data_IF_447489462993
#
_entry.id   IF_447489462993
#
_cell.length_a   1.000
_cell.length_b   1.000
_cell.length_c   1.000
_cell.angle_alpha   90.00
_cell.angle_beta   90.00
_cell.angle_gamma   90.00
#
_symmetry.space_group_name_H-M   'P 1'
#
loop_
_entity.id
_entity.type
_entity.pdbx_description
1 polymer ?
#
# COMPACT_ATOMS: atom_id res chain seq x y z
N UNK A 1 -20.25 -0.70 -45.02
CA UNK A 1 -18.78 -1.38 -45.54
C UNK A 1 -18.11 -0.91 -43.86
N UNK A 2 -18.66 -2.46 -42.98
CA UNK A 2 -19.11 -3.77 -43.69
C UNK A 2 -18.40 -4.70 -44.62
N UNK A 3 -17.69 -5.51 -43.41
CA UNK A 3 -17.39 -6.67 -44.18
C UNK A 3 -16.51 -7.75 -44.34
N UNK A 4 -15.38 -7.37 -43.71
CA UNK A 4 -14.24 -8.29 -43.44
C UNK A 4 -13.16 -8.78 -42.25
N UNK A 5 -13.84 -9.17 -41.33
CA UNK A 5 -13.08 -9.72 -40.20
C UNK A 5 -13.79 -10.74 -39.48
N UNK A 6 -14.06 -11.88 -40.28
CA UNK A 6 -14.52 -13.29 -39.75
C UNK A 6 -12.95 -14.03 -40.51
N UNK A 7 -12.42 -14.73 -39.60
CA UNK A 7 -11.37 -15.71 -39.71
C UNK A 7 -10.13 -14.64 -39.54
N UNK A 8 -10.06 -14.75 -38.24
CA UNK A 8 -8.51 -14.73 -37.26
C UNK A 8 -9.48 -15.59 -35.84
N UNK A 9 -8.71 -17.10 -35.30
CA UNK A 9 -8.92 -17.74 -34.31
C UNK A 9 -8.69 -17.84 -33.03
N UNK A 10 -9.46 -16.81 -32.27
CA UNK A 10 -9.67 -17.01 -30.37
C UNK A 10 -8.42 -17.47 -29.66
N UNK A 11 -7.58 -16.08 -29.60
CA UNK A 11 -6.06 -16.55 -29.17
C UNK A 11 -5.88 -14.76 -28.79
N UNK A 12 -6.50 -13.52 -28.72
CA UNK A 12 -6.68 -12.21 -28.48
C UNK A 12 -7.57 -11.57 -27.97
N UNK A 13 -8.43 -12.04 -27.47
CA UNK A 13 -9.61 -11.44 -26.78
C UNK A 13 -9.81 -11.30 -24.82
N UNK A 14 -8.68 -12.24 -24.47
CA UNK A 14 -8.36 -11.15 -23.40
C UNK A 14 -7.07 -10.17 -22.95
N UNK A 15 -6.31 -10.33 -23.86
CA UNK A 15 -4.85 -9.18 -23.71
C UNK A 15 -6.16 -8.00 -24.03
N UNK A 16 -6.31 -7.38 -24.63
CA UNK A 16 -7.17 -5.94 -25.20
C UNK A 16 -8.46 -5.66 -24.44
N UNK A 17 -9.17 -6.48 -24.06
CA UNK A 17 -10.09 -6.29 -22.70
C UNK A 17 -9.24 -5.75 -21.31
N UNK A 18 -8.51 -6.35 -20.86
CA UNK A 18 -7.47 -6.09 -19.92
C UNK A 18 -6.64 -4.63 -19.90
N UNK A 19 -6.31 -4.75 -21.24
CA UNK A 19 -5.60 -3.22 -21.19
C UNK A 19 -6.21 -1.78 -21.58
N UNK A 20 -7.13 -2.16 -22.50
CA UNK A 20 -7.93 -1.46 -23.01
C UNK A 20 -9.41 -0.67 -21.83
N UNK A 21 -9.97 -1.68 -21.18
CA UNK A 21 -10.87 -0.87 -20.14
C UNK A 21 -10.26 -0.06 -18.76
N UNK A 22 -9.26 -0.18 -18.35
CA UNK A 22 -8.54 0.76 -17.45
C UNK A 22 -8.27 2.55 -18.66
N UNK A 23 -7.16 2.01 -19.67
CA UNK A 23 -7.64 3.18 -20.54
C UNK A 23 -8.32 4.06 -20.53
N UNK A 24 -9.70 3.54 -21.07
CA UNK A 24 -10.85 4.17 -21.63
C UNK A 24 -11.93 4.72 -19.63
N UNK A 25 -11.42 4.04 -18.90
CA UNK A 25 -11.66 4.53 -17.88
C UNK A 25 -10.85 5.72 -17.21
N UNK A 26 -9.42 5.67 -17.34
CA UNK A 26 -8.67 6.51 -17.22
C UNK A 26 -9.12 8.19 -17.86
N UNK A 27 -9.71 8.22 -19.35
CA UNK A 27 -9.67 8.95 -19.96
C UNK A 27 -10.57 9.53 -19.75
N UNK A 28 -11.93 8.85 -19.57
CA UNK A 28 -13.11 9.42 -19.23
C UNK A 28 -13.41 9.99 -17.73
N UNK A 29 -12.58 9.48 -16.45
CA UNK A 29 -12.19 9.81 -15.50
C UNK A 29 -11.51 11.52 -15.05
N UNK A 30 -10.15 11.59 -16.53
CA UNK A 30 -9.07 12.79 -16.24
C UNK A 30 -10.06 13.63 -16.64
N UNK A 31 -10.96 13.24 -17.75
CA UNK A 31 -12.02 14.37 -18.41
C UNK A 31 -13.20 15.02 -17.60
N UNK A 32 -13.60 13.97 -16.77
CA UNK A 32 -15.07 14.78 -16.24
C UNK A 32 -14.50 14.52 -15.04
N UNK A 33 -13.53 14.36 -14.06
CA UNK A 33 -13.14 14.64 -12.70
C UNK A 33 -12.16 15.90 -12.63
N UNK A 34 -11.00 15.81 -13.74
CA UNK A 34 -10.18 16.87 -13.61
C UNK A 34 -11.13 18.31 -14.51
N UNK A 35 -11.07 17.68 -15.59
CA UNK A 35 -11.60 19.34 -16.19
C UNK A 35 -13.01 20.16 -16.22
N UNK A 36 -13.92 19.32 -15.69
CA UNK A 36 -15.29 19.86 -15.29
C UNK A 36 -15.64 19.82 -13.91
N UNK A 37 -14.88 19.22 -13.52
CA UNK A 37 -14.96 19.71 -11.63
C UNK A 37 -13.86 20.47 -10.83
N UNK A 38 -12.76 19.35 -11.02
CA UNK A 38 -11.53 19.77 -10.27
C UNK A 38 -10.86 21.13 -10.90
N UNK A 39 -10.77 21.54 -12.34
CA UNK A 39 -9.99 22.47 -12.83
C UNK A 39 -11.24 23.82 -11.95
N UNK A 40 -12.48 23.92 -12.40
CA UNK A 40 -13.56 25.49 -11.95
C UNK A 40 -13.34 25.13 -10.90
N UNK A 41 -13.26 24.16 -10.15
CA UNK A 41 -13.37 24.38 -8.42
C UNK A 41 -11.92 24.78 -7.50
N UNK A 42 -10.94 24.75 -8.22
CA UNK A 42 -9.59 24.95 -8.53
C UNK A 42 -9.49 26.26 -8.29
N UNK A 43 -9.56 26.96 -9.43
CA UNK A 43 -9.63 28.22 -10.25
C UNK A 43 -10.31 29.23 -9.21
N UNK A 44 -11.62 28.75 -9.48
CA UNK A 44 -12.60 29.55 -7.78
C UNK A 44 -11.76 30.09 -6.91
N UNK A 45 -11.07 28.66 -5.95
CA UNK A 45 -10.37 28.60 -4.58
C UNK A 45 -9.17 29.70 -4.99
N UNK A 46 -8.19 29.11 -6.09
CA UNK A 46 -7.06 30.45 -6.35
C UNK A 46 -7.86 32.09 -6.24
N UNK A 47 -8.96 32.16 -7.30
CA UNK A 47 -9.41 33.24 -7.23
C UNK A 47 -10.19 34.12 -5.96
N UNK A 48 -10.72 33.34 -5.42
CA UNK A 48 -11.19 33.74 -4.11
C UNK A 48 -9.90 34.12 -3.31
N UNK A 49 -9.01 33.43 -3.23
CA UNK A 49 -7.67 33.53 -2.11
C UNK A 49 -7.06 34.90 -2.78
N UNK A 50 -6.74 34.98 -4.26
CA UNK A 50 -6.10 36.16 -4.69
C UNK A 50 -7.08 37.53 -4.34
N UNK A 51 -8.00 37.60 -4.47
CA UNK A 51 -9.00 38.31 -4.43
C UNK A 51 -9.33 38.73 -2.93
N UNK A 52 -9.63 37.87 -2.06
CA UNK A 52 -9.90 38.37 -0.49
C UNK A 52 -8.50 38.28 0.21
N UNK A 53 -7.01 38.50 -0.39
CA UNK A 53 -5.73 38.43 0.19
C UNK A 53 -5.50 38.05 1.76
N UNK A 54 -6.79 37.41 1.84
CA UNK A 54 -6.87 36.41 3.34
C UNK A 54 -7.13 34.97 3.75
N UNK A 55 -6.86 34.60 4.81
CA UNK A 55 -7.08 32.93 4.41
C UNK A 55 -8.20 32.63 5.03
N UNK A 56 -8.52 30.87 4.44
CA UNK A 56 -9.93 30.43 4.07
C UNK A 56 -10.81 31.03 5.52
N UNK A 57 -10.34 30.68 6.37
CA UNK A 57 -11.65 30.98 7.60
C UNK A 57 -11.95 32.43 7.48
N UNK A 58 -10.91 33.38 6.65
CA UNK A 58 -11.47 34.93 7.61
C UNK A 58 -12.36 35.02 5.83
N UNK A 59 -12.14 34.43 4.89
CA UNK A 59 -13.08 34.81 3.53
C UNK A 59 -14.43 34.29 3.71
N UNK A 60 -14.55 33.21 4.09
CA UNK A 60 -16.32 32.85 4.43
C UNK A 60 -16.72 33.09 6.11
N UNK A 61 -15.54 34.02 6.58
CA UNK A 61 -16.55 35.38 7.45
C UNK A 61 -17.51 36.05 6.90
N UNK A 62 -17.47 36.50 5.23
CA UNK A 62 -18.32 37.19 4.59
C UNK A 62 -19.09 37.08 4.71
N UNK A 63 -19.58 35.33 4.13
CA UNK A 63 -21.08 35.43 3.77
C UNK A 63 -21.54 33.97 5.21
N UNK A 64 -22.23 34.84 5.83
CA UNK A 64 -23.04 34.62 7.34
C UNK A 64 -23.32 32.72 7.24
N UNK A 65 -23.58 32.58 6.08
CA UNK A 65 -24.02 31.06 6.02
C UNK A 65 -22.63 29.79 6.10
N UNK A 66 -21.69 30.31 5.80
CA UNK A 66 -20.72 29.18 5.13
C UNK A 66 -19.46 29.37 6.22
N UNK A 67 -19.65 29.80 6.87
CA UNK A 67 -18.70 30.33 8.23
C UNK A 67 -17.91 28.88 8.10
N UNK A 68 -18.62 27.82 8.67
CA UNK A 68 -17.65 26.69 9.20
C UNK A 68 -17.23 25.56 7.88
N UNK A 69 -17.08 26.09 6.96
CA UNK A 69 -16.36 25.63 5.77
C UNK A 69 -14.83 26.43 5.89
N UNK A 70 -14.72 27.36 6.26
CA UNK A 70 -13.22 27.81 6.62
C UNK A 70 -12.85 27.37 7.35
N UNK A 71 -13.31 27.41 8.54
CA UNK A 71 -12.53 26.59 9.74
C UNK A 71 -12.44 24.54 9.42
N UNK A 72 -13.93 23.96 8.60
CA UNK A 72 -13.25 22.48 8.18
C UNK A 72 -12.28 22.45 7.63
N UNK A 73 -12.08 23.88 6.55
CA UNK A 73 -10.52 23.71 5.73
C UNK A 73 -9.46 23.58 6.34
N UNK A 74 -9.31 23.90 7.83
CA UNK A 74 -8.07 25.41 8.29
C UNK A 74 -8.17 23.23 9.14
N UNK A 75 -9.03 22.69 9.63
CA UNK A 75 -8.57 21.42 9.97
C UNK A 75 -8.25 20.16 9.90
N UNK A 76 -9.11 20.13 8.17
CA UNK A 76 -8.84 19.28 7.26
C UNK A 76 -6.94 19.11 6.80
N UNK A 77 -6.33 20.73 6.41
CA UNK A 77 -5.04 21.26 6.62
C UNK A 77 -4.25 20.44 7.43
N UNK A 78 -4.65 20.13 8.53
CA UNK A 78 -4.12 20.14 10.38
C UNK A 78 -3.48 18.48 10.32
N UNK A 79 -4.98 18.14 9.72
CA UNK A 79 -5.16 16.30 9.24
C UNK A 79 -3.81 15.94 8.58
N UNK A 80 -4.26 16.70 7.49
CA UNK A 80 -3.53 16.04 6.75
C UNK A 80 -2.03 16.50 6.98
N UNK A 81 -1.66 17.50 7.29
CA UNK A 81 0.17 17.36 8.01
C UNK A 81 0.32 16.60 8.90
N UNK A 82 -0.31 16.01 9.96
CA UNK A 82 -0.38 15.14 10.77
C UNK A 82 -0.22 13.61 9.76
N UNK A 83 -0.64 13.20 9.45
CA UNK A 83 -0.65 11.94 8.51
C UNK A 83 0.70 11.99 7.42
N UNK A 84 0.68 12.85 6.64
CA UNK A 84 1.81 12.70 5.61
C UNK A 84 3.25 13.02 6.73
N UNK A 85 3.40 14.02 7.66
CA UNK A 85 4.48 14.07 8.53
C UNK A 85 4.98 12.14 8.88
N UNK A 86 4.23 11.51 9.70
CA UNK A 86 3.68 10.63 9.92
C UNK A 86 4.59 9.45 8.61
N UNK A 87 3.82 9.54 7.24
CA UNK A 87 4.21 8.81 6.41
C UNK A 87 5.75 8.57 5.93
N UNK A 88 6.08 9.99 5.67
CA UNK A 88 7.37 10.48 5.49
C UNK A 88 8.48 10.48 6.22
N UNK A 89 8.02 10.54 7.72
CA UNK A 89 9.28 9.45 8.62
C UNK A 89 9.07 7.99 8.49
N UNK A 90 7.92 7.21 8.45
CA UNK A 90 8.24 6.23 8.00
C UNK A 90 9.10 5.78 6.76
N UNK A 91 8.98 6.60 5.63
CA UNK A 91 9.49 5.98 4.60
C UNK A 91 10.92 6.42 4.76
N UNK A 92 11.37 7.71 5.52
CA UNK A 92 13.06 8.06 5.56
C UNK A 92 13.35 7.26 5.89
N UNK A 93 12.81 6.20 7.71
CA UNK A 93 13.88 5.59 8.19
C UNK A 93 13.78 4.28 7.16
N UNK A 94 12.82 3.99 6.25
CA UNK A 94 12.73 2.73 5.23
C UNK A 94 14.52 2.83 4.46
N UNK A 95 14.58 3.89 4.26
CA UNK A 95 15.05 4.88 3.04
C UNK A 95 16.52 4.65 3.71
N UNK A 96 16.85 5.33 4.94
CA UNK A 96 17.87 5.02 5.49
C UNK A 96 18.80 3.85 6.26
N UNK A 97 17.65 2.63 6.42
CA UNK A 97 17.79 1.83 6.55
C UNK A 97 17.75 0.75 5.45
N UNK A 98 17.97 0.95 4.40
CA UNK A 98 18.13 0.47 3.14
C UNK A 98 19.47 0.36 2.77
N UNK A 99 20.40 1.47 2.87
CA UNK A 99 21.59 1.34 2.66
C UNK A 99 22.56 0.28 3.88
N UNK A 100 21.88 0.03 4.93
CA UNK A 100 22.57 -1.39 6.12
C UNK A 100 22.88 -2.51 4.90
N UNK A 101 24.14 -2.53 5.02
CA UNK A 101 24.37 -4.11 4.62
C UNK A 101 23.76 -5.50 5.32
N UNK A 102 22.82 -5.44 6.47
CA UNK A 102 22.45 -6.34 6.86
C UNK A 102 20.90 -5.99 6.93
N UNK A 103 19.75 -5.71 6.64
CA UNK A 103 18.49 -5.57 6.23
C UNK A 103 17.84 -6.19 7.59
N UNK A 104 17.26 -5.07 8.19
CA UNK A 104 16.62 -5.34 9.58
C UNK A 104 15.41 -6.89 9.89
N UNK A 105 14.76 -6.52 8.54
CA UNK A 105 13.47 -7.31 8.28
C UNK A 105 13.50 -8.53 7.21
N UNK A 106 14.91 -8.81 7.22
CA UNK A 106 15.92 -9.94 6.35
C UNK A 106 15.75 -11.11 7.37
N UNK A 107 15.63 -10.93 8.60
CA UNK A 107 16.65 -12.06 9.79
C UNK A 107 15.76 -12.21 10.83
N UNK A 108 15.13 -13.06 11.66
CA UNK A 108 14.83 -13.39 12.58
C UNK A 108 15.49 -13.21 13.98
N UNK A 109 16.38 -12.20 13.78
CA UNK A 109 17.35 -12.87 15.28
C UNK A 109 17.46 -11.50 16.10
N UNK A 110 16.17 -10.37 15.84
CA UNK A 110 15.86 -9.76 16.51
C UNK A 110 14.70 -10.08 17.74
N UNK A 111 14.87 -9.06 18.80
CA UNK A 111 14.18 -8.98 19.87
C UNK A 111 12.37 -8.78 19.72
N UNK A 112 12.60 -7.94 18.70
CA UNK A 112 10.58 -8.08 18.00
C UNK A 112 10.05 -9.12 17.42
N UNK A 113 11.10 -10.11 17.03
CA UNK A 113 10.74 -11.27 16.18
C UNK A 113 9.89 -12.08 17.38
N UNK A 114 8.78 -12.52 17.22
CA UNK A 114 8.06 -14.14 17.95
C UNK A 114 8.89 -15.83 17.25
N UNK A 115 8.87 -16.26 18.52
CA UNK A 115 9.57 -17.73 18.31
C UNK A 115 8.78 -18.31 16.56
N UNK A 116 7.90 -17.57 16.08
CA UNK A 116 7.16 -18.31 15.06
C UNK A 116 7.85 -17.74 13.20
N UNK A 117 8.44 -16.50 13.97
CA UNK A 117 9.33 -16.23 12.21
C UNK A 117 9.85 -16.99 11.60
N UNK A 118 9.88 -16.64 10.79
CA UNK A 118 10.91 -17.67 9.58
C UNK A 118 11.35 -16.67 8.24
N UNK A 119 12.45 -16.80 7.78
CA UNK A 119 12.61 -16.27 6.56
C UNK A 119 12.81 -17.27 5.06
N UNK A 120 12.27 -16.39 3.90
CA UNK A 120 11.67 -16.85 2.79
C UNK A 120 13.14 -17.49 2.43
N UNK A 121 13.59 -18.94 1.85
CA UNK A 121 14.45 -19.34 1.05
C UNK A 121 15.66 -19.68 1.89
N UNK A 122 15.75 -18.98 3.46
CA UNK A 122 16.90 -19.49 3.89
C UNK A 122 16.85 -20.41 5.28
N UNK A 123 15.08 -20.67 5.57
CA UNK A 123 14.88 -21.47 6.47
C UNK A 123 13.78 -22.39 5.84
N UNK A 124 13.76 -22.40 4.50
CA UNK A 124 12.42 -23.23 4.09
C UNK A 124 12.12 -24.89 4.87
N UNK A 125 13.24 -25.38 5.12
CA UNK A 125 13.33 -26.89 6.19
C UNK A 125 13.42 -26.97 6.99
N UNK A 126 14.46 -26.04 8.19
CA UNK A 126 14.47 -25.82 9.69
C UNK A 126 13.51 -25.47 10.45
N UNK A 127 12.82 -25.88 11.66
CA UNK A 127 12.05 -25.31 12.30
C UNK A 127 12.46 -24.88 13.74
N UNK A 128 12.29 -24.26 14.86
CA UNK A 128 12.85 -24.44 16.28
C UNK A 128 11.74 -24.44 16.99
N UNK A 129 12.12 -25.86 17.89
CA UNK A 129 11.27 -26.29 19.57
C UNK A 129 11.72 -26.30 20.35
N UNK A 130 11.54 -25.33 21.31
CA UNK A 130 12.55 -25.92 22.56
C UNK A 130 14.01 -26.34 22.79
N UNK A 131 14.99 -24.43 21.56
CA UNK A 131 15.83 -24.51 21.14
C UNK A 131 16.53 -26.04 20.42
N UNK A 132 16.11 -26.84 19.80
CA UNK A 132 16.15 -27.83 18.79
C UNK A 132 15.53 -27.37 17.59
N UNK A 133 16.56 -27.40 16.07
CA UNK A 133 16.17 -27.28 14.68
C UNK A 133 15.94 -28.47 14.13
N UNK A 134 15.07 -28.67 13.34
CA UNK A 134 14.23 -29.70 12.49
C UNK A 134 14.12 -29.27 11.58
N UNK A 135 14.93 -29.96 10.72
CA UNK A 135 15.05 -29.91 8.63
C UNK A 135 14.19 -30.59 8.01
N UNK A 136 13.02 -30.11 8.14
CA UNK A 136 11.86 -30.95 7.08
C UNK A 136 12.03 -31.31 5.53
N UNK A 137 13.29 -30.98 5.19
CA UNK A 137 13.56 -31.82 3.92
C UNK A 137 14.35 -33.02 3.84
N UNK A 138 14.88 -33.39 4.96
CA UNK A 138 15.98 -34.58 4.73
C UNK A 138 14.59 -36.10 5.03
N UNK A 139 15.23 -36.96 3.75
CA UNK A 139 13.82 -38.00 3.70
C UNK A 139 13.77 -39.26 4.83
N UNK A 140 14.99 -38.88 6.44
CA UNK A 140 14.46 -39.76 7.33
C UNK A 140 14.48 -39.21 8.66
N UNK A 141 13.21 -38.51 8.47
CA UNK A 141 12.28 -37.95 10.25
C UNK A 141 11.74 -39.15 10.43
N UNK A 142 11.87 -39.27 11.79
CA UNK A 142 11.02 -39.86 12.54
C UNK A 142 9.51 -39.71 12.38
N UNK A 143 8.73 -40.65 12.68
CA UNK A 143 7.50 -40.31 12.22
C UNK A 143 7.05 -38.94 13.32
N UNK A 144 7.59 -39.35 14.33
CA UNK A 144 7.23 -37.62 15.10
C UNK A 144 7.71 -36.73 14.99
N UNK A 145 8.45 -36.32 14.39
CA UNK A 145 8.99 -34.75 13.50
C UNK A 145 8.70 -34.19 12.20
N UNK A 146 7.54 -35.39 11.61
CA UNK A 146 6.81 -35.52 10.56
C UNK A 146 5.37 -34.49 10.84
N UNK A 147 4.71 -35.44 11.77
CA UNK A 147 3.50 -34.51 12.75
C UNK A 147 3.93 -33.05 13.23
N UNK A 148 5.25 -32.70 13.37
CA UNK A 148 5.34 -31.24 13.86
C UNK A 148 5.34 -30.31 12.60
N UNK A 149 6.72 -30.93 11.49
CA UNK A 149 6.31 -30.18 10.62
C UNK A 149 5.14 -29.48 9.63
N UNK A 150 4.36 -30.75 10.10
CA UNK A 150 2.81 -30.42 9.27
C UNK A 150 1.95 -29.47 10.48
N UNK A 151 2.08 -29.73 11.65
CA UNK A 151 1.35 -28.98 12.21
C UNK A 151 1.85 -27.43 12.30
N UNK A 152 2.90 -27.31 11.82
CA UNK A 152 3.74 -25.89 11.85
C UNK A 152 3.51 -24.98 10.63
N UNK A 153 3.37 -25.62 9.49
CA UNK A 153 2.82 -25.66 8.35
C UNK A 153 1.28 -24.85 8.65
N UNK A 154 0.91 -25.72 9.27
CA UNK A 154 -0.79 -25.36 9.30
C UNK A 154 -1.08 -24.39 10.60
N UNK A 155 0.21 -23.66 11.09
CA UNK A 155 0.23 -22.55 12.25
C UNK A 155 0.34 -21.58 11.49
N UNK A 156 0.02 -20.27 11.57
CA UNK A 156 -0.09 -19.40 10.98
C UNK A 156 1.43 -18.12 11.28
N UNK A 157 2.52 -18.35 10.15
CA UNK A 157 3.74 -18.07 10.62
C UNK A 157 3.94 -16.58 9.95
N UNK A 158 4.77 -15.96 10.36
CA UNK A 158 4.93 -14.32 10.15
C UNK A 158 5.78 -14.57 9.54
N UNK A 159 6.34 -13.84 8.85
CA UNK A 159 7.45 -13.41 7.93
C UNK A 159 8.64 -12.64 8.72
N UNK A 160 9.72 -12.28 8.93
CA UNK A 160 10.81 -11.33 9.57
C UNK A 160 9.84 -9.96 9.28
N UNK A 161 10.05 -10.04 7.80
CA UNK A 161 9.31 -8.39 7.30
C UNK A 161 7.54 -8.32 7.84
N UNK A 162 6.79 -8.98 7.68
CA UNK A 162 5.25 -8.81 8.55
C UNK A 162 5.72 -8.72 9.91
N UNK A 163 6.38 -9.11 10.88
CA UNK A 163 6.85 -9.20 12.17
C UNK A 163 7.48 -8.10 12.43
N UNK A 164 7.93 -7.13 11.19
CA UNK A 164 8.89 -5.52 11.72
C UNK A 164 7.58 -4.36 11.00
N UNK A 165 6.58 -4.84 10.54
CA UNK A 165 5.69 -4.01 10.06
C UNK A 165 4.54 -3.49 11.14
N UNK A 166 3.97 -4.70 11.77
CA UNK A 166 2.77 -4.58 12.35
C UNK A 166 4.00 -4.24 14.14
#
# INVERSE_FOLDING_TARGET
MFGVFLIYPLRVEVGCIQFCFPILFIDSYVIWVHFLIGAPIYYLELALSQFSSRGPATVFLLARGWQGVGFAMIINSVLCMLYYNAIISWALFYFISSFRTNLLWKKCEYWWNDARCFVPGADSSSFRVNGTTYNCTEPQFLNRTKYLCEQINATDRGTATEQFFL
#
